data_IF_531673180318
#
_entry.id   IF_531673180318
#
_cell.length_a   1.000
_cell.length_b   1.000
_cell.length_c   1.000
_cell.angle_alpha   90.00
_cell.angle_beta   90.00
_cell.angle_gamma   90.00
#
_symmetry.space_group_name_H-M   'P 1'
#
loop_
_entity.id
_entity.type
_entity.pdbx_description
1 polymer ?
2 non-polymer ?
3 non-polymer ?
4 non-polymer ?
5 water ?
#
# COMPACT_ATOMS: atom_id res chain seq x y z
N UNK A 4 -22.22 26.09 8.91
CA UNK A 4 -21.04 25.43 9.53
C UNK A 4 -21.42 24.21 10.41
N UNK A 5 -22.55 24.30 11.15
CA UNK A 5 -22.98 23.22 12.06
C UNK A 5 -23.96 22.17 11.45
N UNK A 6 -24.71 22.55 10.41
CA UNK A 6 -25.69 21.65 9.75
C UNK A 6 -25.05 20.49 8.96
N UNK A 7 -25.66 19.30 9.01
CA UNK A 7 -25.33 18.20 8.07
C UNK A 7 -26.53 17.85 7.14
N UNK A 8 -26.45 16.78 6.35
CA UNK A 8 -27.53 16.42 5.40
C UNK A 8 -28.80 15.84 6.08
N UNK A 9 -28.65 15.53 7.38
CA UNK A 9 -29.71 15.03 8.28
C UNK A 9 -30.54 16.19 8.81
N UNK A 10 -29.83 17.27 9.13
CA UNK A 10 -30.29 18.41 9.89
C UNK A 10 -30.87 19.57 9.04
N UNK A 11 -30.44 19.67 7.79
CA UNK A 11 -30.82 20.75 6.85
C UNK A 11 -32.24 20.56 6.31
N UNK A 12 -32.88 21.64 5.87
CA UNK A 12 -34.21 21.54 5.25
C UNK A 12 -34.15 21.09 3.80
N UNK A 13 -34.90 20.02 3.49
CA UNK A 13 -35.07 19.60 2.12
C UNK A 13 -36.15 20.50 1.48
N UNK A 14 -35.68 21.49 0.71
CA UNK A 14 -36.52 22.47 0.03
C UNK A 14 -36.79 22.17 -1.45
N UNK A 15 -36.14 21.14 -1.99
CA UNK A 15 -36.33 20.69 -3.38
C UNK A 15 -37.08 19.35 -3.44
N UNK A 16 -38.20 19.24 -2.72
CA UNK A 16 -39.02 18.03 -2.69
C UNK A 16 -40.26 18.36 -3.53
N UNK A 17 -40.29 17.91 -4.80
CA UNK A 17 -41.38 18.34 -5.68
C UNK A 17 -42.73 17.65 -5.34
N UNK A 18 -43.85 18.24 -5.78
CA UNK A 18 -45.15 17.59 -5.59
C UNK A 18 -45.26 16.27 -6.38
N UNK A 19 -45.58 15.16 -5.72
CA UNK A 19 -45.63 13.83 -6.38
C UNK A 19 -46.87 13.64 -7.27
N UNK A 20 -46.83 14.23 -8.46
CA UNK A 20 -47.96 14.24 -9.40
C UNK A 20 -47.67 13.30 -10.58
N UNK A 21 -48.68 12.98 -11.43
CA UNK A 21 -48.35 12.18 -12.64
C UNK A 21 -47.34 12.86 -13.60
N UNK A 22 -47.31 14.17 -13.63
CA UNK A 22 -46.38 14.85 -14.51
C UNK A 22 -44.95 14.75 -13.94
N UNK A 23 -44.80 14.92 -12.63
CA UNK A 23 -43.49 14.74 -12.03
C UNK A 23 -42.99 13.31 -12.34
N UNK A 24 -43.85 12.32 -12.16
CA UNK A 24 -43.48 10.91 -12.37
C UNK A 24 -43.11 10.66 -13.84
N UNK A 25 -43.83 11.28 -14.76
CA UNK A 25 -43.50 11.27 -16.18
C UNK A 25 -42.13 11.92 -16.48
N UNK A 26 -41.82 13.00 -15.76
CA UNK A 26 -40.57 13.71 -15.96
C UNK A 26 -39.43 12.80 -15.49
N UNK A 27 -39.62 12.07 -14.39
CA UNK A 27 -38.57 11.20 -13.84
C UNK A 27 -38.35 9.98 -14.72
N UNK A 28 -39.46 9.44 -15.23
CA UNK A 28 -39.43 8.38 -16.23
C UNK A 28 -38.69 8.85 -17.49
N UNK A 29 -38.99 10.07 -17.91
CA UNK A 29 -38.30 10.61 -19.04
C UNK A 29 -36.79 10.83 -18.79
N UNK A 30 -36.38 11.11 -17.53
CA UNK A 30 -34.97 11.19 -17.15
C UNK A 30 -34.26 9.86 -17.42
N UNK A 31 -34.79 8.76 -16.87
CA UNK A 31 -34.22 7.41 -17.03
C UNK A 31 -34.06 7.08 -18.51
N UNK A 32 -35.06 7.45 -19.30
CA UNK A 32 -35.00 7.19 -20.73
C UNK A 32 -33.84 7.90 -21.42
N UNK A 33 -33.51 9.09 -20.93
CA UNK A 33 -32.59 9.95 -21.62
C UNK A 33 -31.22 9.98 -20.97
N UNK A 34 -30.98 9.03 -20.06
CA UNK A 34 -29.73 8.88 -19.30
C UNK A 34 -29.33 10.09 -18.49
N UNK A 35 -30.31 10.57 -17.73
CA UNK A 35 -30.26 11.75 -16.89
C UNK A 35 -30.56 11.38 -15.43
N UNK A 36 -29.73 11.84 -14.49
CA UNK A 36 -30.02 11.67 -13.07
C UNK A 36 -29.96 13.04 -12.38
N UNK A 37 -31.08 13.49 -11.81
CA UNK A 37 -31.12 14.80 -11.17
C UNK A 37 -30.25 14.83 -9.90
N UNK A 38 -29.64 15.97 -9.65
CA UNK A 38 -28.85 16.19 -8.46
C UNK A 38 -29.65 16.12 -7.16
N UNK A 39 -30.88 16.59 -7.21
CA UNK A 39 -31.57 16.91 -5.97
C UNK A 39 -32.06 15.70 -5.15
N UNK A 40 -32.06 14.52 -5.76
CA UNK A 40 -32.50 13.32 -5.09
C UNK A 40 -31.31 12.61 -4.44
N UNK A 41 -30.17 13.29 -4.41
CA UNK A 41 -28.92 12.58 -4.30
C UNK A 41 -27.81 13.43 -3.73
N UNK A 42 -28.11 14.68 -3.37
CA UNK A 42 -27.02 15.58 -3.07
C UNK A 42 -26.12 15.10 -1.93
N UNK A 43 -26.74 14.64 -0.84
CA UNK A 43 -26.00 14.30 0.37
C UNK A 43 -25.08 13.12 0.12
N UNK A 44 -25.45 12.27 -0.82
CA UNK A 44 -24.65 11.09 -1.09
C UNK A 44 -23.38 11.46 -1.88
N UNK A 45 -23.53 12.29 -2.87
CA UNK A 45 -22.42 12.64 -3.70
C UNK A 45 -21.46 13.54 -2.99
N UNK A 46 -21.95 14.35 -2.08
CA UNK A 46 -21.09 15.30 -1.43
C UNK A 46 -21.14 15.26 0.09
N UNK A 47 -20.65 14.19 0.70
CA UNK A 47 -20.76 14.09 2.15
C UNK A 47 -20.03 15.25 2.87
N UNK A 48 -20.38 15.47 4.14
CA UNK A 48 -19.73 16.47 5.02
C UNK A 48 -18.21 16.26 5.17
N UNK A 49 -17.82 15.00 5.24
CA UNK A 49 -16.42 14.63 5.29
C UNK A 49 -16.39 13.26 4.67
N UNK A 50 -15.19 12.78 4.30
CA UNK A 50 -15.14 11.47 3.66
C UNK A 50 -15.81 10.35 4.46
N UNK A 51 -16.55 9.53 3.72
CA UNK A 51 -17.32 8.42 4.30
C UNK A 51 -17.16 7.22 3.41
N UNK A 52 -16.08 6.48 3.59
CA UNK A 52 -15.76 5.41 2.66
C UNK A 52 -16.76 4.22 2.77
N UNK A 53 -16.93 3.54 1.64
CA UNK A 53 -17.60 2.25 1.57
C UNK A 53 -16.65 1.17 2.09
N UNK A 54 -15.32 1.41 1.92
CA UNK A 54 -14.31 0.60 2.60
C UNK A 54 -14.43 0.75 4.10
N UNK A 55 -14.14 -0.34 4.78
CA UNK A 55 -14.37 -0.39 6.19
C UNK A 55 -13.01 -0.68 6.79
N UNK A 56 -12.75 -0.15 8.01
CA UNK A 56 -11.50 -0.59 8.63
C UNK A 56 -11.53 -2.10 8.85
N UNK A 57 -10.39 -2.77 8.74
CA UNK A 57 -10.38 -4.24 8.90
C UNK A 57 -8.97 -4.73 9.14
N UNK A 58 -8.84 -5.86 9.82
CA UNK A 58 -7.56 -6.48 10.17
C UNK A 58 -7.52 -7.91 9.62
N UNK A 59 -6.42 -8.28 8.98
CA UNK A 59 -6.22 -9.65 8.52
C UNK A 59 -5.06 -10.24 9.30
N UNK A 60 -5.22 -11.48 9.79
CA UNK A 60 -4.22 -12.10 10.67
C UNK A 60 -3.23 -12.83 9.79
N UNK A 61 -1.96 -12.83 10.18
CA UNK A 61 -0.93 -13.38 9.34
C UNK A 61 -1.01 -14.91 9.36
N UNK A 62 -1.33 -15.50 10.52
CA UNK A 62 -1.48 -16.95 10.59
C UNK A 62 -2.57 -17.42 9.60
N UNK A 63 -3.68 -16.68 9.53
CA UNK A 63 -4.74 -16.97 8.56
C UNK A 63 -4.20 -16.79 7.12
N UNK A 64 -3.45 -15.70 6.87
CA UNK A 64 -2.98 -15.46 5.50
C UNK A 64 -1.98 -16.53 5.08
N UNK A 65 -1.11 -16.93 6.01
CA UNK A 65 -0.14 -17.99 5.81
C UNK A 65 -0.74 -19.36 5.51
N UNK A 66 -1.63 -19.82 6.38
CA UNK A 66 -2.32 -21.08 6.16
C UNK A 66 -2.97 -21.11 4.75
N UNK A 67 -3.73 -20.06 4.37
CA UNK A 67 -4.41 -20.04 3.06
C UNK A 67 -3.45 -19.95 1.86
N UNK A 68 -2.38 -19.18 1.98
CA UNK A 68 -1.38 -19.11 0.93
C UNK A 68 -0.66 -20.45 0.77
N UNK A 69 -0.35 -21.10 1.89
CA UNK A 69 0.25 -22.44 1.89
C UNK A 69 -0.64 -23.53 1.26
N UNK A 70 -1.91 -23.50 1.57
CA UNK A 70 -2.86 -24.39 0.95
C UNK A 70 -2.97 -24.10 -0.53
N UNK A 71 -3.05 -22.83 -0.90
CA UNK A 71 -2.98 -22.39 -2.29
C UNK A 71 -1.76 -22.94 -2.96
N UNK A 72 -0.63 -22.97 -2.26
CA UNK A 72 0.59 -23.58 -2.79
C UNK A 72 0.55 -25.07 -3.11
N UNK A 73 -0.29 -25.84 -2.42
CA UNK A 73 -0.50 -27.26 -2.76
C UNK A 73 -1.42 -27.47 -3.95
N UNK A 74 -2.47 -26.65 -4.03
CA UNK A 74 -3.60 -26.95 -4.92
C UNK A 74 -3.56 -26.22 -6.24
N UNK A 75 -2.79 -25.13 -6.30
CA UNK A 75 -2.83 -24.28 -7.50
C UNK A 75 -1.45 -24.12 -8.10
N UNK A 76 -1.29 -24.49 -9.38
CA UNK A 76 0.04 -24.23 -9.94
C UNK A 76 0.15 -22.75 -10.32
N UNK A 77 1.37 -22.22 -10.21
CA UNK A 77 1.64 -20.87 -10.63
C UNK A 77 2.20 -20.94 -12.04
N UNK A 78 1.83 -19.96 -12.86
CA UNK A 78 2.21 -19.90 -14.25
C UNK A 78 1.45 -18.88 -15.04
N UNK A 79 1.40 -19.11 -16.34
CA UNK A 79 0.97 -18.15 -17.34
C UNK A 79 -0.37 -17.41 -17.25
N UNK A 80 -1.49 -18.07 -17.06
CA UNK A 80 -2.71 -17.33 -17.18
C UNK A 80 -3.02 -16.33 -16.09
N UNK A 81 -3.11 -16.83 -14.86
CA UNK A 81 -3.37 -16.05 -13.70
C UNK A 81 -2.16 -15.29 -13.22
N UNK A 82 -1.02 -15.64 -13.77
CA UNK A 82 0.26 -14.91 -13.56
C UNK A 82 0.98 -15.14 -12.20
N UNK A 83 0.23 -15.09 -11.08
CA UNK A 83 0.76 -15.13 -9.73
C UNK A 83 -0.15 -15.89 -8.75
N UNK A 84 0.43 -16.68 -7.85
CA UNK A 84 -0.30 -17.21 -6.70
C UNK A 84 -0.37 -16.15 -5.62
N UNK A 85 -1.23 -15.19 -5.87
CA UNK A 85 -1.40 -14.02 -5.04
C UNK A 85 -2.84 -13.89 -4.51
N UNK A 86 -2.99 -13.74 -3.19
CA UNK A 86 -4.30 -13.65 -2.52
C UNK A 86 -4.51 -12.19 -2.08
N UNK A 87 -5.53 -11.54 -2.64
CA UNK A 87 -5.74 -10.11 -2.39
C UNK A 87 -6.68 -9.87 -1.25
N UNK A 88 -6.31 -8.98 -0.33
CA UNK A 88 -7.17 -8.69 0.80
C UNK A 88 -8.33 -7.89 0.29
N UNK A 89 -9.54 -8.37 0.53
CA UNK A 89 -10.72 -7.74 -0.06
C UNK A 89 -11.53 -7.03 1.00
N UNK A 90 -11.65 -5.71 0.91
CA UNK A 90 -12.43 -5.00 1.90
C UNK A 90 -13.92 -5.40 1.90
N UNK A 91 -14.45 -5.82 3.08
CA UNK A 91 -15.85 -6.26 3.15
C UNK A 91 -16.81 -5.17 2.65
N UNK A 92 -16.38 -3.91 2.68
CA UNK A 92 -17.22 -2.81 2.29
C UNK A 92 -17.24 -2.52 0.80
N UNK A 93 -16.40 -3.21 0.02
CA UNK A 93 -16.17 -2.86 -1.39
C UNK A 93 -16.82 -3.85 -2.42
N UNK A 94 -17.97 -4.37 -2.03
CA UNK A 94 -18.88 -5.09 -2.90
C UNK A 94 -18.33 -6.26 -3.69
N UNK A 95 -17.42 -7.05 -3.11
CA UNK A 95 -16.86 -8.20 -3.81
C UNK A 95 -15.64 -7.91 -4.68
N UNK A 96 -15.22 -6.65 -4.76
CA UNK A 96 -13.99 -6.28 -5.45
C UNK A 96 -12.73 -6.69 -4.64
N UNK A 97 -11.69 -7.11 -5.34
CA UNK A 97 -10.43 -7.53 -4.74
C UNK A 97 -9.55 -6.34 -4.34
N UNK A 98 -10.17 -5.37 -3.67
CA UNK A 98 -9.53 -4.09 -3.30
C UNK A 98 -9.41 -3.99 -1.81
N UNK A 99 -8.21 -3.73 -1.25
CA UNK A 99 -8.15 -3.55 0.20
C UNK A 99 -8.77 -2.16 0.61
N UNK A 100 -8.70 -1.23 -0.34
CA UNK A 100 -9.23 0.10 -0.22
C UNK A 100 -9.53 0.54 -1.67
N UNK A 101 -10.22 1.67 -1.85
CA UNK A 101 -10.59 2.11 -3.22
C UNK A 101 -9.41 2.33 -4.17
N UNK A 102 -8.21 2.47 -3.62
CA UNK A 102 -7.05 2.77 -4.46
C UNK A 102 -6.07 1.61 -4.60
N UNK A 103 -6.09 0.68 -3.65
CA UNK A 103 -4.93 -0.20 -3.49
C UNK A 103 -5.28 -1.67 -3.35
N UNK A 104 -4.55 -2.47 -4.11
CA UNK A 104 -4.44 -3.89 -3.86
C UNK A 104 -3.34 -4.09 -2.84
N UNK A 105 -3.69 -4.86 -1.81
CA UNK A 105 -2.75 -5.41 -0.83
C UNK A 105 -2.97 -6.92 -0.77
N UNK A 106 -1.91 -7.70 -0.87
CA UNK A 106 -2.07 -9.12 -1.06
C UNK A 106 -0.88 -9.91 -0.57
N UNK A 107 -1.09 -11.20 -0.30
CA UNK A 107 0.00 -12.13 -0.02
C UNK A 107 0.29 -12.96 -1.28
N UNK A 108 1.57 -13.12 -1.60
CA UNK A 108 1.96 -13.98 -2.67
C UNK A 108 2.88 -15.07 -2.12
N UNK A 109 2.75 -16.27 -2.66
CA UNK A 109 3.50 -17.45 -2.21
C UNK A 109 4.16 -18.09 -3.46
N UNK A 110 5.47 -18.31 -3.41
CA UNK A 110 6.19 -19.03 -4.45
C UNK A 110 6.84 -20.22 -3.81
N UNK A 111 6.43 -21.43 -4.23
CA UNK A 111 6.99 -22.67 -3.73
C UNK A 111 8.37 -22.93 -4.31
N UNK A 112 9.04 -23.98 -3.82
CA UNK A 112 10.38 -24.41 -4.30
C UNK A 112 10.57 -24.36 -5.82
N UNK A 113 11.56 -23.64 -6.30
CA UNK A 113 12.01 -23.76 -7.71
C UNK A 113 10.97 -23.30 -8.70
N UNK A 114 9.96 -22.62 -8.22
CA UNK A 114 8.96 -22.11 -9.13
C UNK A 114 9.42 -20.80 -9.75
N UNK A 115 8.91 -20.56 -10.95
CA UNK A 115 9.09 -19.35 -11.72
C UNK A 115 7.73 -18.70 -11.97
N UNK A 116 7.66 -17.39 -11.79
CA UNK A 116 6.46 -16.63 -12.15
C UNK A 116 6.86 -15.77 -13.36
N UNK A 117 6.29 -16.06 -14.53
CA UNK A 117 6.80 -15.47 -15.78
C UNK A 117 6.73 -13.93 -15.86
N UNK A 118 7.57 -13.37 -16.73
CA UNK A 118 7.74 -11.93 -16.92
C UNK A 118 6.57 -11.26 -17.60
N UNK A 119 6.14 -10.16 -17.00
CA UNK A 119 5.15 -9.28 -17.61
C UNK A 119 5.45 -7.81 -17.29
N UNK A 120 4.73 -6.88 -17.93
CA UNK A 120 4.65 -5.48 -17.45
C UNK A 120 3.25 -4.87 -17.60
N UNK A 121 3.03 -3.82 -16.80
CA UNK A 121 1.73 -3.19 -16.67
C UNK A 121 1.90 -1.73 -16.20
N UNK A 122 1.03 -0.81 -16.64
CA UNK A 122 1.20 0.60 -16.27
C UNK A 122 1.10 0.72 -14.75
N UNK A 123 0.35 -0.18 -14.14
CA UNK A 123 0.14 -0.19 -12.70
C UNK A 123 1.46 -0.35 -11.93
N UNK A 124 1.62 0.49 -10.92
CA UNK A 124 2.82 0.54 -10.10
C UNK A 124 2.78 -0.51 -8.99
N UNK A 125 3.92 -1.12 -8.68
CA UNK A 125 3.95 -2.18 -7.68
C UNK A 125 5.19 -2.16 -6.75
N UNK A 126 5.08 -2.82 -5.58
CA UNK A 126 6.19 -3.03 -4.68
C UNK A 126 6.00 -4.37 -3.96
N UNK A 127 7.10 -4.95 -3.48
CA UNK A 127 7.07 -6.16 -2.66
C UNK A 127 7.57 -5.85 -1.27
N UNK A 128 6.93 -6.43 -0.27
CA UNK A 128 7.53 -6.35 1.06
C UNK A 128 7.55 -7.67 1.80
N UNK A 129 8.67 -7.93 2.47
CA UNK A 129 8.97 -9.22 3.08
C UNK A 129 9.09 -9.16 4.62
N UNK A 130 8.07 -9.62 5.35
CA UNK A 130 8.15 -9.76 6.84
C UNK A 130 9.06 -10.94 7.24
N UNK A 131 9.08 -11.98 6.41
CA UNK A 131 9.83 -13.22 6.67
C UNK A 131 10.03 -13.98 5.35
N UNK A 132 11.19 -14.65 5.23
CA UNK A 132 11.54 -15.41 4.03
C UNK A 132 12.90 -15.06 3.44
N UNK A 133 13.44 -15.95 2.64
CA UNK A 133 14.59 -15.69 1.76
C UNK A 133 14.50 -16.78 0.71
N UNK A 134 15.15 -16.56 -0.44
CA UNK A 134 15.14 -17.55 -1.52
C UNK A 134 14.66 -17.08 -2.88
N UNK A 135 13.85 -16.01 -2.94
CA UNK A 135 13.31 -15.48 -4.21
C UNK A 135 14.13 -14.32 -4.79
N UNK A 136 14.35 -14.34 -6.11
CA UNK A 136 14.84 -13.19 -6.88
C UNK A 136 13.77 -12.70 -7.81
N UNK A 137 13.59 -11.39 -7.88
CA UNK A 137 12.65 -10.81 -8.80
C UNK A 137 13.46 -10.04 -9.84
N UNK A 138 13.25 -10.34 -11.11
CA UNK A 138 14.12 -9.81 -12.16
C UNK A 138 13.43 -8.62 -12.83
N UNK A 139 13.92 -7.41 -12.53
CA UNK A 139 13.26 -6.20 -12.95
C UNK A 139 14.03 -5.55 -14.11
N UNK A 140 13.47 -5.57 -15.32
CA UNK A 140 14.18 -5.09 -16.51
C UNK A 140 15.51 -5.83 -16.73
N UNK A 141 15.50 -7.15 -16.53
CA UNK A 141 16.70 -7.94 -16.68
C UNK A 141 17.68 -7.93 -15.51
N UNK A 142 17.36 -7.18 -14.47
CA UNK A 142 18.26 -6.96 -13.35
C UNK A 142 17.78 -7.77 -12.12
N UNK A 143 18.49 -8.87 -11.78
CA UNK A 143 18.05 -9.70 -10.65
C UNK A 143 18.15 -9.00 -9.31
N UNK A 144 17.06 -9.03 -8.55
CA UNK A 144 17.00 -8.35 -7.29
C UNK A 144 16.62 -9.36 -6.18
N UNK A 145 17.58 -9.69 -5.32
CA UNK A 145 17.33 -10.53 -4.14
C UNK A 145 16.17 -10.01 -3.28
N UNK A 146 15.35 -10.92 -2.76
CA UNK A 146 14.32 -10.58 -1.77
C UNK A 146 14.62 -11.20 -0.36
N UNK A 147 14.71 -10.39 0.70
CA UNK A 147 14.98 -10.91 2.04
C UNK A 147 14.12 -10.23 3.09
N UNK A 148 14.13 -10.78 4.31
CA UNK A 148 13.36 -10.25 5.43
C UNK A 148 13.63 -8.74 5.51
N UNK A 149 12.58 -7.96 5.67
CA UNK A 149 12.65 -6.51 5.82
C UNK A 149 12.89 -5.67 4.58
N UNK A 150 13.02 -6.29 3.40
CA UNK A 150 13.34 -5.58 2.18
C UNK A 150 12.10 -5.04 1.48
N UNK A 151 12.14 -3.79 1.04
CA UNK A 151 11.16 -3.22 0.10
C UNK A 151 11.70 -3.31 -1.30
N UNK A 152 10.97 -3.98 -2.17
CA UNK A 152 11.42 -4.09 -3.54
C UNK A 152 10.42 -3.32 -4.40
N UNK A 153 10.93 -2.61 -5.40
CA UNK A 153 10.08 -1.78 -6.23
C UNK A 153 9.90 -2.41 -7.56
N UNK A 154 8.76 -2.13 -8.19
CA UNK A 154 8.55 -2.51 -9.57
C UNK A 154 7.66 -1.46 -10.25
N UNK A 155 8.25 -0.31 -10.60
CA UNK A 155 7.41 0.78 -11.06
C UNK A 155 6.70 0.38 -12.32
N UNK A 156 5.63 1.10 -12.62
CA UNK A 156 4.84 0.86 -13.82
C UNK A 156 5.67 0.77 -15.09
N UNK A 157 5.32 -0.19 -15.92
CA UNK A 157 5.88 -0.37 -17.23
C UNK A 157 7.26 -1.02 -17.28
N UNK A 158 7.73 -1.50 -16.13
CA UNK A 158 8.95 -2.30 -16.05
C UNK A 158 8.61 -3.76 -16.10
N UNK A 159 9.34 -4.51 -16.90
CA UNK A 159 9.25 -5.99 -16.92
C UNK A 159 9.70 -6.56 -15.58
N UNK A 160 9.01 -7.60 -15.12
CA UNK A 160 9.38 -8.32 -13.90
C UNK A 160 8.81 -9.71 -13.93
N UNK A 161 9.60 -10.66 -13.45
CA UNK A 161 9.14 -11.99 -13.11
C UNK A 161 9.96 -12.52 -11.92
N UNK A 162 9.40 -13.45 -11.16
CA UNK A 162 10.03 -13.93 -9.94
C UNK A 162 10.44 -15.40 -10.11
N UNK A 163 11.57 -15.80 -9.53
CA UNK A 163 11.95 -17.22 -9.44
C UNK A 163 12.50 -17.62 -8.06
N UNK A 164 12.06 -18.76 -7.53
CA UNK A 164 12.52 -19.24 -6.24
C UNK A 164 13.69 -20.18 -6.45
N UNK A 165 14.88 -19.72 -6.06
CA UNK A 165 16.15 -20.42 -6.33
C UNK A 165 16.54 -21.46 -5.27
N UNK A 166 15.57 -21.93 -4.50
CA UNK A 166 15.78 -22.70 -3.29
C UNK A 166 14.75 -23.86 -3.20
N UNK A 167 14.90 -24.74 -2.21
CA UNK A 167 13.99 -25.88 -2.04
C UNK A 167 13.02 -25.63 -0.89
N UNK A 168 12.73 -24.37 -0.69
CA UNK A 168 11.96 -23.92 0.45
C UNK A 168 11.06 -22.81 -0.08
N UNK A 169 9.79 -22.74 0.38
CA UNK A 169 8.86 -21.70 -0.09
C UNK A 169 9.11 -20.32 0.59
N UNK A 170 8.76 -19.24 -0.11
CA UNK A 170 8.74 -17.90 0.47
C UNK A 170 7.41 -17.20 0.23
N UNK A 171 7.00 -16.42 1.20
CA UNK A 171 5.88 -15.51 1.01
C UNK A 171 6.32 -14.07 1.29
N UNK A 172 5.65 -13.16 0.59
CA UNK A 172 5.81 -11.72 0.77
C UNK A 172 4.46 -11.04 0.48
N UNK A 173 4.41 -9.71 0.60
CA UNK A 173 3.19 -8.98 0.22
C UNK A 173 3.41 -8.08 -0.98
N UNK A 174 2.36 -7.92 -1.76
CA UNK A 174 2.33 -6.99 -2.87
C UNK A 174 1.44 -5.82 -2.53
N UNK A 175 1.87 -4.63 -2.96
CA UNK A 175 0.98 -3.47 -3.00
C UNK A 175 0.97 -2.95 -4.41
N UNK A 176 -0.22 -2.57 -4.89
CA UNK A 176 -0.36 -2.05 -6.26
C UNK A 176 -1.42 -0.99 -6.34
N UNK A 177 -1.33 -0.12 -7.35
CA UNK A 177 -2.45 0.82 -7.56
C UNK A 177 -3.50 0.18 -8.48
N UNK A 178 -3.50 -1.15 -8.55
CA UNK A 178 -4.51 -1.96 -9.27
C UNK A 178 -5.96 -1.37 -9.20
N UNK A 179 -6.52 -1.13 -7.99
CA UNK A 179 -7.89 -0.58 -7.85
C UNK A 179 -8.12 0.86 -8.37
N UNK A 180 -7.27 1.80 -7.96
CA UNK A 180 -7.29 3.13 -8.62
C UNK A 180 -7.24 2.94 -10.13
N UNK A 181 -6.37 2.06 -10.59
CA UNK A 181 -6.11 1.97 -12.02
C UNK A 181 -7.29 1.38 -12.83
N UNK A 182 -7.96 0.39 -12.25
CA UNK A 182 -9.17 -0.16 -12.84
C UNK A 182 -10.29 0.89 -12.93
N UNK A 183 -10.59 1.57 -11.83
CA UNK A 183 -11.71 2.50 -11.82
C UNK A 183 -11.42 3.70 -12.66
N UNK A 184 -10.14 4.09 -12.76
CA UNK A 184 -9.76 5.27 -13.57
C UNK A 184 -9.45 5.02 -15.07
N UNK A 185 -9.42 3.75 -15.47
CA UNK A 185 -9.09 3.35 -16.86
C UNK A 185 -7.67 3.71 -17.33
N UNK A 186 -6.66 3.33 -16.54
CA UNK A 186 -5.28 3.65 -16.92
C UNK A 186 -4.42 2.42 -17.29
N UNK A 187 -5.02 1.24 -17.24
CA UNK A 187 -4.35 -0.05 -17.36
C UNK A 187 -3.84 -0.46 -18.72
N UNK A 188 -2.55 -0.75 -18.82
CA UNK A 188 -1.99 -1.39 -19.99
C UNK A 188 -1.29 -2.63 -19.48
N UNK A 189 -1.18 -3.63 -20.35
CA UNK A 189 -0.60 -4.90 -19.93
C UNK A 189 0.10 -5.59 -21.05
N UNK A 190 1.22 -6.20 -20.72
CA UNK A 190 1.98 -6.89 -21.72
C UNK A 190 2.71 -8.13 -21.18
N UNK A 191 2.55 -9.22 -21.94
CA UNK A 191 3.16 -10.51 -21.62
C UNK A 191 4.62 -10.43 -22.10
N UNK A 192 5.56 -10.86 -21.25
CA UNK A 192 7.00 -10.99 -21.60
C UNK A 192 7.43 -12.45 -21.58
N UNK A 193 8.70 -12.72 -21.31
CA UNK A 193 9.19 -14.11 -21.34
C UNK A 193 8.46 -15.04 -20.33
N UNK A 194 8.29 -16.30 -20.74
CA UNK A 194 7.69 -17.34 -19.90
C UNK A 194 8.57 -17.78 -18.70
N UNK A 195 9.87 -17.51 -18.76
CA UNK A 195 10.77 -17.80 -17.65
C UNK A 195 11.14 -16.41 -17.05
N UNK A 196 12.29 -16.30 -16.39
CA UNK A 196 12.92 -14.99 -16.19
C UNK A 196 14.11 -14.88 -17.16
N UNK A 197 14.51 -13.66 -17.51
CA UNK A 197 15.53 -13.48 -18.56
C UNK A 197 16.98 -13.61 -18.05
N UNK A 198 17.10 -13.70 -16.72
CA UNK A 198 18.37 -13.94 -16.02
C UNK A 198 18.17 -14.74 -14.74
N UNK A 199 18.72 -15.95 -14.69
CA UNK A 199 18.61 -16.79 -13.48
C UNK A 199 19.74 -16.55 -12.46
N UNK A 200 20.72 -15.69 -12.80
CA UNK A 200 21.78 -15.35 -11.85
C UNK A 200 21.22 -14.74 -10.55
N UNK A 201 21.93 -15.00 -9.45
CA UNK A 201 21.45 -14.62 -8.13
C UNK A 201 22.43 -13.69 -7.41
N UNK A 202 22.78 -12.52 -8.01
CA UNK A 202 23.72 -11.62 -7.28
C UNK A 202 23.17 -11.23 -5.91
N UNK A 203 24.07 -11.04 -4.96
CA UNK A 203 23.64 -10.55 -3.64
C UNK A 203 22.97 -9.14 -3.73
N UNK A 204 23.43 -8.30 -4.65
CA UNK A 204 22.83 -6.97 -4.90
C UNK A 204 22.71 -6.76 -6.39
N UNK A 205 21.72 -5.94 -6.73
CA UNK A 205 21.36 -5.60 -8.11
C UNK A 205 22.15 -4.43 -8.63
N UNK A 206 22.11 -4.23 -9.94
CA UNK A 206 22.76 -3.12 -10.63
C UNK A 206 22.24 -1.74 -10.18
N UNK A 207 20.92 -1.55 -10.18
CA UNK A 207 20.32 -0.35 -9.59
C UNK A 207 20.95 -0.01 -8.26
N UNK A 208 20.95 -0.96 -7.31
CA UNK A 208 21.55 -0.73 -5.99
C UNK A 208 23.04 -0.35 -6.01
N UNK A 209 23.80 -0.95 -6.93
CA UNK A 209 25.24 -0.71 -6.95
C UNK A 209 25.55 0.65 -7.58
N UNK A 210 24.58 1.18 -8.30
CA UNK A 210 24.67 2.51 -8.88
C UNK A 210 24.08 3.60 -7.93
N UNK A 211 23.02 3.28 -7.18
CA UNK A 211 22.18 4.30 -6.56
C UNK A 211 22.08 4.24 -5.04
N UNK A 212 22.75 3.28 -4.41
CA UNK A 212 22.58 3.14 -2.99
C UNK A 212 23.80 3.60 -2.20
N UNK A 213 24.47 4.62 -2.74
CA UNK A 213 25.55 5.33 -2.04
C UNK A 213 25.03 6.70 -1.58
N UNK A 214 24.98 6.94 -0.28
CA UNK A 214 24.27 8.12 0.24
C UNK A 214 24.82 9.50 -0.20
N UNK A 215 23.94 10.33 -0.73
CA UNK A 215 24.31 11.67 -1.19
C UNK A 215 25.07 11.72 -2.49
N UNK A 216 25.15 10.58 -3.19
CA UNK A 216 25.97 10.39 -4.39
C UNK A 216 25.10 9.91 -5.58
N UNK A 217 25.32 10.51 -6.74
CA UNK A 217 24.52 10.32 -7.93
C UNK A 217 25.42 10.06 -9.14
N UNK A 218 25.21 8.95 -9.88
CA UNK A 218 26.08 8.76 -11.03
C UNK A 218 25.91 9.91 -12.02
N UNK A 219 27.00 10.33 -12.69
CA UNK A 219 26.89 11.34 -13.75
C UNK A 219 26.15 10.81 -14.99
N UNK A 220 26.06 9.47 -15.09
CA UNK A 220 25.29 8.85 -16.19
C UNK A 220 23.79 8.82 -15.88
N UNK A 221 23.42 9.28 -14.67
CA UNK A 221 22.05 9.29 -14.22
C UNK A 221 21.58 10.65 -13.71
N UNK A 222 21.79 11.67 -14.53
CA UNK A 222 21.51 13.05 -14.11
C UNK A 222 20.07 13.50 -14.47
N UNK A 223 19.41 12.77 -15.37
CA UNK A 223 17.97 13.01 -15.61
C UNK A 223 17.10 12.52 -14.39
N UNK A 224 16.12 13.31 -13.97
CA UNK A 224 15.22 12.83 -12.93
C UNK A 224 14.26 11.72 -13.43
N UNK A 225 13.83 10.84 -12.53
CA UNK A 225 12.89 9.77 -12.94
C UNK A 225 11.54 9.98 -12.25
N UNK A 226 10.46 9.41 -12.81
CA UNK A 226 9.17 9.52 -12.12
C UNK A 226 9.08 8.51 -10.98
N UNK A 227 9.74 7.38 -11.16
CA UNK A 227 9.76 6.35 -10.13
C UNK A 227 11.21 6.19 -9.64
N UNK A 228 11.42 5.66 -8.43
CA UNK A 228 12.80 5.40 -7.95
C UNK A 228 13.53 4.35 -8.78
N UNK A 229 14.81 4.59 -9.13
CA UNK A 229 15.60 3.59 -9.81
C UNK A 229 16.25 2.59 -8.83
N UNK A 230 16.04 2.77 -7.52
CA UNK A 230 16.51 1.83 -6.50
C UNK A 230 15.54 0.62 -6.50
N UNK A 231 16.07 -0.57 -6.79
CA UNK A 231 15.25 -1.76 -6.89
C UNK A 231 14.94 -2.41 -5.56
N UNK A 232 15.90 -2.28 -4.61
CA UNK A 232 15.72 -2.83 -3.30
C UNK A 232 16.11 -1.80 -2.25
N UNK A 233 15.27 -1.62 -1.24
CA UNK A 233 15.62 -0.82 -0.08
C UNK A 233 15.83 -1.86 1.02
N UNK A 234 17.09 -2.14 1.36
CA UNK A 234 17.38 -3.36 2.16
C UNK A 234 17.23 -3.15 3.64
N UNK A 235 16.73 -4.15 4.36
CA UNK A 235 16.48 -4.03 5.79
C UNK A 235 17.62 -3.40 6.61
N UNK A 236 18.88 -3.73 6.30
CA UNK A 236 19.98 -3.18 7.10
C UNK A 236 20.02 -1.63 7.17
N UNK A 237 19.66 -0.95 6.08
CA UNK A 237 19.65 0.50 6.12
C UNK A 237 18.44 1.06 6.89
N UNK A 238 17.28 0.40 6.73
CA UNK A 238 16.07 0.80 7.38
C UNK A 238 16.23 0.64 8.89
N UNK A 239 16.76 -0.51 9.29
CA UNK A 239 17.01 -0.78 10.70
C UNK A 239 17.98 0.23 11.34
N UNK A 240 19.00 0.60 10.60
CA UNK A 240 20.04 1.45 11.12
C UNK A 240 19.52 2.88 11.27
N UNK A 241 18.77 3.32 10.27
CA UNK A 241 18.16 4.66 10.32
C UNK A 241 17.31 4.82 11.58
N UNK A 242 16.48 3.81 11.83
CA UNK A 242 15.50 3.87 12.90
C UNK A 242 16.21 3.86 14.29
N UNK A 243 17.24 3.03 14.41
CA UNK A 243 18.11 2.99 15.58
C UNK A 243 18.75 4.37 15.80
N UNK A 244 19.38 4.92 14.77
CA UNK A 244 19.98 6.27 14.90
C UNK A 244 18.98 7.32 15.38
N UNK A 245 17.77 7.31 14.85
CA UNK A 245 16.79 8.29 15.31
C UNK A 245 16.50 8.16 16.80
N UNK A 246 16.40 6.91 17.26
CA UNK A 246 16.19 6.60 18.71
C UNK A 246 17.40 7.00 19.58
N UNK A 247 18.61 6.66 19.12
CA UNK A 247 19.83 7.14 19.73
C UNK A 247 19.89 8.70 19.83
N UNK A 248 19.60 9.39 18.73
CA UNK A 248 19.58 10.86 18.69
C UNK A 248 18.56 11.44 19.67
N UNK A 249 17.40 10.80 19.76
CA UNK A 249 16.42 11.16 20.76
C UNK A 249 16.97 11.05 22.21
N UNK A 250 17.66 9.96 22.50
CA UNK A 250 18.29 9.74 23.81
C UNK A 250 19.29 10.87 24.12
N UNK A 251 19.98 11.31 23.07
CA UNK A 251 21.02 12.31 23.20
C UNK A 251 20.43 13.73 23.18
N UNK A 252 19.11 13.84 23.35
CA UNK A 252 18.42 15.16 23.25
C UNK A 252 18.39 15.86 21.89
N UNK A 253 18.61 15.13 20.81
CA UNK A 253 18.69 15.76 19.49
C UNK A 253 17.44 15.55 18.64
N UNK A 254 17.04 16.57 17.88
CA UNK A 254 15.82 16.37 17.08
C UNK A 254 16.04 15.30 15.98
N UNK A 255 15.02 14.51 15.67
CA UNK A 255 15.19 13.31 14.79
C UNK A 255 13.89 12.53 14.62
N UNK A 256 13.30 12.16 15.77
CA UNK A 256 12.09 11.38 15.81
C UNK A 256 10.95 12.28 15.35
N UNK A 257 9.88 11.67 14.88
CA UNK A 257 8.77 12.41 14.41
C UNK A 257 7.82 12.86 15.55
N UNK A 258 7.77 12.06 16.62
CA UNK A 258 7.07 12.34 17.88
C UNK A 258 7.84 11.55 18.94
N UNK A 259 7.62 11.84 20.24
CA UNK A 259 8.50 11.23 21.26
C UNK A 259 8.49 9.67 21.26
N UNK A 260 9.65 9.05 21.11
CA UNK A 260 9.72 7.59 21.07
C UNK A 260 9.11 6.99 19.82
N UNK A 261 8.75 7.85 18.86
CA UNK A 261 8.25 7.43 17.51
C UNK A 261 9.31 7.71 16.44
N UNK A 262 10.10 6.71 16.05
CA UNK A 262 10.99 6.86 14.88
C UNK A 262 10.31 6.44 13.59
N UNK A 263 10.61 7.16 12.49
CA UNK A 263 10.03 6.87 11.17
C UNK A 263 10.86 7.37 9.99
N UNK A 264 10.98 6.55 8.94
CA UNK A 264 11.55 6.95 7.63
C UNK A 264 10.50 6.80 6.58
N UNK A 265 10.61 7.61 5.50
CA UNK A 265 9.86 7.47 4.24
C UNK A 265 10.80 6.95 3.17
N UNK A 266 10.42 5.92 2.44
CA UNK A 266 11.27 5.47 1.33
C UNK A 266 11.12 6.41 0.16
N UNK A 267 12.25 6.85 -0.39
CA UNK A 267 12.23 7.86 -1.48
C UNK A 267 12.99 7.54 -2.79
N UNK A 268 12.60 8.27 -3.81
CA UNK A 268 13.27 8.35 -5.10
C UNK A 268 14.51 9.25 -4.95
N UNK A 269 15.71 8.65 -5.03
CA UNK A 269 16.82 9.55 -4.78
C UNK A 269 16.96 10.68 -5.84
N UNK A 270 16.28 10.59 -6.98
CA UNK A 270 16.53 11.59 -8.05
C UNK A 270 15.78 12.87 -7.73
N UNK A 271 14.75 12.80 -6.86
CA UNK A 271 13.91 13.98 -6.49
C UNK A 271 13.72 14.23 -4.99
N UNK A 272 13.98 13.22 -4.18
CA UNK A 272 13.65 13.27 -2.75
C UNK A 272 12.19 13.00 -2.42
N UNK A 273 11.37 12.75 -3.44
CA UNK A 273 9.93 12.46 -3.30
C UNK A 273 9.62 10.97 -3.26
N UNK A 274 8.35 10.62 -3.52
CA UNK A 274 7.85 9.28 -3.23
C UNK A 274 8.41 8.25 -4.17
N UNK A 275 8.40 7.00 -3.72
CA UNK A 275 8.99 5.91 -4.52
C UNK A 275 8.36 5.82 -5.90
N UNK A 276 7.05 6.03 -5.97
CA UNK A 276 6.30 5.92 -7.24
C UNK A 276 5.19 6.98 -7.26
N UNK A 277 4.65 7.32 -8.44
CA UNK A 277 3.64 8.38 -8.46
C UNK A 277 2.39 8.22 -7.60
N UNK A 278 1.93 6.99 -7.40
CA UNK A 278 0.65 6.74 -6.71
C UNK A 278 0.84 6.16 -5.28
N UNK A 279 2.04 5.76 -4.92
CA UNK A 279 2.20 4.91 -3.75
C UNK A 279 3.30 5.45 -2.86
N UNK A 280 2.99 5.64 -1.57
CA UNK A 280 3.96 6.06 -0.56
C UNK A 280 4.30 4.91 0.40
N UNK A 281 5.59 4.69 0.61
CA UNK A 281 6.05 3.68 1.53
C UNK A 281 6.83 4.29 2.67
N UNK A 282 6.61 3.75 3.87
CA UNK A 282 7.23 4.26 5.08
C UNK A 282 7.51 3.08 6.00
N UNK A 283 8.36 3.31 6.99
CA UNK A 283 8.63 2.32 8.00
C UNK A 283 8.77 3.05 9.34
N UNK A 284 8.03 2.55 10.34
CA UNK A 284 7.87 3.15 11.66
C UNK A 284 8.42 2.17 12.72
N UNK A 285 9.10 2.70 13.76
CA UNK A 285 9.52 1.92 14.93
C UNK A 285 9.11 2.71 16.17
N UNK A 286 8.26 2.11 17.00
CA UNK A 286 7.80 2.77 18.25
C UNK A 286 8.44 2.09 19.41
N UNK A 287 8.84 2.90 20.40
CA UNK A 287 9.33 2.40 21.67
C UNK A 287 8.19 1.69 22.39
N UNK A 288 8.52 0.60 23.06
CA UNK A 288 7.60 -0.01 24.02
C UNK A 288 6.91 1.10 24.80
N UNK A 289 5.58 1.05 24.88
CA UNK A 289 4.80 2.04 25.64
C UNK A 289 4.26 3.25 24.87
N UNK A 290 4.80 3.50 23.68
CA UNK A 290 4.40 4.63 22.88
C UNK A 290 2.98 4.45 22.36
N UNK A 291 2.17 5.51 22.49
CA UNK A 291 0.87 5.62 21.86
C UNK A 291 0.84 6.87 20.97
N UNK A 292 0.55 6.71 19.68
CA UNK A 292 0.57 7.84 18.74
C UNK A 292 -0.72 8.63 18.90
N UNK A 293 -0.63 9.92 18.54
CA UNK A 293 -1.74 10.82 18.67
C UNK A 293 -2.72 10.43 17.57
N UNK A 294 -4.01 10.53 17.85
CA UNK A 294 -5.03 10.13 16.89
C UNK A 294 -5.00 11.02 15.65
N UNK A 295 -5.07 10.42 14.47
CA UNK A 295 -4.93 11.15 13.23
C UNK A 295 -6.15 10.90 12.38
N UNK A 296 -6.61 11.92 11.66
CA UNK A 296 -7.54 11.66 10.55
C UNK A 296 -6.77 12.07 9.31
N UNK A 297 -6.62 11.18 8.32
CA UNK A 297 -5.96 11.55 7.06
C UNK A 297 -6.81 11.19 5.86
N UNK A 298 -6.80 12.05 4.85
CA UNK A 298 -7.48 11.78 3.60
C UNK A 298 -6.73 10.67 2.86
N UNK A 299 -7.50 9.73 2.30
CA UNK A 299 -6.98 8.62 1.54
C UNK A 299 -6.72 7.45 2.47
N UNK A 300 -6.22 6.37 1.88
CA UNK A 300 -6.19 5.13 2.61
C UNK A 300 -4.78 4.69 2.87
N UNK A 301 -4.60 3.93 3.93
CA UNK A 301 -3.27 3.45 4.27
C UNK A 301 -3.31 2.03 4.80
N UNK A 302 -2.26 1.27 4.53
CA UNK A 302 -2.18 -0.12 4.97
C UNK A 302 -0.90 -0.27 5.77
N UNK A 303 -0.92 -1.04 6.85
CA UNK A 303 0.31 -1.35 7.59
C UNK A 303 0.47 -2.86 7.63
N UNK A 304 1.68 -3.38 7.54
CA UNK A 304 1.97 -4.75 7.97
C UNK A 304 2.88 -4.67 9.19
N UNK A 305 2.50 -5.33 10.29
CA UNK A 305 3.42 -5.42 11.43
C UNK A 305 4.68 -6.16 11.03
N UNK A 306 5.85 -5.59 11.25
CA UNK A 306 7.05 -6.29 10.92
C UNK A 306 7.61 -7.12 12.10
N UNK A 307 7.63 -6.52 13.29
CA UNK A 307 8.15 -7.16 14.50
C UNK A 307 7.54 -6.48 15.74
N UNK A 308 7.33 -7.26 16.81
CA UNK A 308 6.80 -6.72 18.07
C UNK A 308 5.32 -6.93 18.24
N UNK A 309 4.81 -6.49 19.38
CA UNK A 309 3.41 -6.67 19.72
C UNK A 309 2.85 -5.31 19.99
N UNK A 310 1.62 -5.09 19.57
CA UNK A 310 0.90 -3.93 19.99
C UNK A 310 -0.53 -4.01 19.52
N UNK A 311 -1.13 -2.83 19.33
CA UNK A 311 -2.53 -2.66 19.05
C UNK A 311 -2.71 -1.56 18.00
N UNK A 312 -3.77 -1.66 17.20
CA UNK A 312 -4.25 -0.48 16.45
C UNK A 312 -5.60 -0.06 17.02
N UNK A 313 -5.85 1.23 17.10
CA UNK A 313 -7.20 1.74 17.43
C UNK A 313 -7.73 2.41 16.18
N UNK A 314 -8.87 1.96 15.65
CA UNK A 314 -9.55 2.60 14.50
C UNK A 314 -11.03 2.78 14.81
N UNK A 315 -11.53 4.02 14.74
CA UNK A 315 -12.89 4.35 15.20
C UNK A 315 -13.16 4.06 16.67
N UNK A 316 -12.15 4.06 17.52
CA UNK A 316 -12.42 3.84 18.93
C UNK A 316 -12.16 2.39 19.31
N UNK A 317 -11.99 1.55 18.29
CA UNK A 317 -11.90 0.12 18.46
C UNK A 317 -10.47 -0.36 18.41
N UNK A 318 -10.00 -0.91 19.54
CA UNK A 318 -8.68 -1.46 19.69
C UNK A 318 -8.74 -2.84 19.16
N UNK A 319 -7.77 -3.21 18.32
CA UNK A 319 -7.50 -4.57 17.90
C UNK A 319 -6.03 -4.86 18.18
N UNK A 320 -5.76 -6.02 18.78
CA UNK A 320 -4.42 -6.39 19.11
C UNK A 320 -3.75 -7.01 17.92
N UNK A 321 -2.46 -6.72 17.78
CA UNK A 321 -1.70 -7.03 16.58
C UNK A 321 -0.44 -7.81 16.90
N UNK A 322 -0.17 -8.76 16.01
CA UNK A 322 1.03 -9.57 16.08
C UNK A 322 1.81 -9.54 14.76
N UNK A 323 3.00 -10.12 14.79
CA UNK A 323 3.88 -10.12 13.64
C UNK A 323 3.23 -10.63 12.35
N UNK A 324 3.32 -9.77 11.33
CA UNK A 324 2.81 -10.01 10.00
C UNK A 324 1.36 -9.65 9.71
N UNK A 325 0.59 -9.33 10.73
CA UNK A 325 -0.79 -8.90 10.61
C UNK A 325 -0.86 -7.65 9.77
N UNK A 326 -1.94 -7.51 9.02
CA UNK A 326 -2.16 -6.34 8.18
C UNK A 326 -3.47 -5.65 8.55
N UNK A 327 -3.51 -4.34 8.40
CA UNK A 327 -4.76 -3.62 8.54
C UNK A 327 -4.88 -2.47 7.57
N UNK A 328 -6.11 -2.09 7.30
CA UNK A 328 -6.36 -0.94 6.47
C UNK A 328 -7.13 0.12 7.25
N UNK A 329 -6.74 1.38 7.01
CA UNK A 329 -7.40 2.56 7.56
C UNK A 329 -7.94 3.39 6.35
N UNK A 330 -9.25 3.26 6.07
CA UNK A 330 -9.88 4.07 5.06
C UNK A 330 -9.80 5.57 5.28
N UNK A 331 -10.09 6.30 4.21
CA UNK A 331 -9.97 7.72 4.25
C UNK A 331 -10.70 8.30 5.47
N UNK A 332 -9.99 9.10 6.26
CA UNK A 332 -10.56 9.94 7.35
C UNK A 332 -11.00 9.18 8.59
N UNK A 333 -10.74 7.89 8.65
CA UNK A 333 -11.05 7.11 9.84
C UNK A 333 -9.98 7.46 10.88
N UNK A 334 -10.38 7.85 12.11
CA UNK A 334 -9.35 8.24 13.09
C UNK A 334 -8.56 6.98 13.51
N UNK A 335 -7.24 7.09 13.61
CA UNK A 335 -6.38 5.94 13.95
C UNK A 335 -5.17 6.28 14.82
N UNK A 336 -4.79 5.35 15.69
CA UNK A 336 -3.53 5.48 16.44
C UNK A 336 -3.00 4.11 16.65
N UNK A 337 -1.68 4.02 16.86
CA UNK A 337 -1.02 2.79 17.19
C UNK A 337 -0.54 2.82 18.63
N UNK A 338 -0.45 1.64 19.26
CA UNK A 338 -0.01 1.50 20.65
C UNK A 338 0.99 0.34 20.73
N UNK A 339 2.16 0.64 21.26
CA UNK A 339 3.25 -0.31 21.28
C UNK A 339 3.27 -0.96 22.65
N UNK A 340 3.06 -2.26 22.69
CA UNK A 340 3.32 -3.01 23.91
C UNK A 340 4.85 -3.22 24.02
N UNK A 341 5.46 -3.96 23.10
CA UNK A 341 6.91 -4.01 23.00
C UNK A 341 7.39 -2.96 21.98
N UNK A 342 8.69 -2.95 21.68
CA UNK A 342 9.15 -2.15 20.58
C UNK A 342 8.38 -2.60 19.31
N UNK A 343 7.73 -1.67 18.63
CA UNK A 343 6.74 -2.03 17.63
C UNK A 343 7.18 -1.54 16.25
N UNK A 344 7.58 -2.47 15.39
CA UNK A 344 8.00 -2.12 14.03
C UNK A 344 6.90 -2.39 13.02
N UNK A 345 6.60 -1.42 12.16
CA UNK A 345 5.61 -1.61 11.10
C UNK A 345 5.98 -1.07 9.69
N UNK A 346 5.54 -1.78 8.66
CA UNK A 346 5.67 -1.35 7.30
C UNK A 346 4.40 -0.66 6.90
N UNK A 347 4.50 0.44 6.13
CA UNK A 347 3.33 1.23 5.77
C UNK A 347 3.28 1.63 4.30
N UNK A 348 2.08 1.60 3.74
CA UNK A 348 1.89 2.20 2.44
C UNK A 348 0.55 2.95 2.29
N UNK A 349 0.49 3.86 1.33
CA UNK A 349 -0.73 4.64 1.23
C UNK A 349 -0.92 5.21 -0.16
N UNK A 350 -2.12 5.71 -0.43
CA UNK A 350 -2.36 6.48 -1.65
C UNK A 350 -2.09 8.01 -1.47
N UNK A 351 -1.35 8.39 -0.42
CA UNK A 351 -1.16 9.82 -0.13
C UNK A 351 -0.55 10.62 -1.30
N UNK A 352 0.33 9.99 -2.12
CA UNK A 352 0.88 10.80 -3.20
C UNK A 352 -0.22 11.25 -4.19
N UNK A 353 -1.26 10.42 -4.37
CA UNK A 353 -2.38 10.80 -5.24
C UNK A 353 -3.12 12.01 -4.65
N UNK A 354 -3.34 11.96 -3.32
CA UNK A 354 -4.13 12.97 -2.60
C UNK A 354 -3.38 14.29 -2.62
N UNK A 355 -2.09 14.23 -2.30
CA UNK A 355 -1.26 15.43 -2.28
C UNK A 355 -1.02 16.04 -3.68
N UNK A 356 -0.86 15.20 -4.71
CA UNK A 356 -0.63 15.70 -6.06
C UNK A 356 -1.85 16.50 -6.57
N UNK A 357 -3.04 16.12 -6.07
CA UNK A 357 -4.27 16.75 -6.53
C UNK A 357 -4.86 17.73 -5.52
N UNK A 358 -4.08 18.09 -4.50
CA UNK A 358 -4.48 19.03 -3.43
C UNK A 358 -5.72 18.62 -2.60
N UNK A 359 -5.99 17.32 -2.52
CA UNK A 359 -7.07 16.82 -1.68
C UNK A 359 -6.72 16.47 -0.23
N UNK A 360 -5.44 16.53 0.10
CA UNK A 360 -4.97 16.06 1.41
C UNK A 360 -5.42 16.97 2.57
N UNK A 361 -5.89 16.35 3.64
CA UNK A 361 -6.13 17.04 4.88
C UNK A 361 -5.68 16.14 6.04
N UNK A 362 -5.40 16.75 7.19
CA UNK A 362 -4.83 16.04 8.32
C UNK A 362 -5.32 16.71 9.59
N UNK A 363 -5.97 15.92 10.43
CA UNK A 363 -6.40 16.35 11.75
C UNK A 363 -5.59 15.54 12.73
N UNK A 364 -4.87 16.18 13.63
CA UNK A 364 -4.13 15.45 14.68
C UNK A 364 -4.64 15.87 16.08
N UNK A 365 -5.04 14.92 16.92
CA UNK A 365 -5.47 15.24 18.30
C UNK A 365 -4.35 16.01 19.05
N UNK A 366 -4.71 17.06 19.77
CA UNK A 366 -3.70 17.95 20.42
C UNK A 366 -3.18 19.17 19.65
N UNK A 367 -3.80 19.50 18.50
CA UNK A 367 -3.40 20.66 17.66
C UNK A 367 -4.43 21.12 16.62
#
# INVERSE_FOLDING_TARGET
MQNEKLDHESVTQAMQPKDTPELRALYKSFEEESIIPLWTQLGDLMPIHPKSKAVPHVWKWSTLLRLARKSGELVPVGRGGERRALGLANPGLGGNAYISPTMWAGIQYLGPRETAPEHRHSQNAFRFVVEGEGVWTVVNGDPVRMSRGDLLLTPGWCFHGHMNDTDQPMAWIDGLDIPFSQQMDVGFFEFGSDRVTDYATPNFSRGERLWCHPGLRPLSGLQNTVASPIGAYRWEFTDRALTEQLLLEDEGQPATVAPGHAAIRYVNPTTGGDVMPTLRCEFHRLRAGTETATRNEVGSTVFQVFEGAGAVVMNGETTKLEKGDMFVVPSWVPWSLQAETQFDLFRFSDAPIMEALSFMRTKIEGQK
#
